data_IF_585956727043
#
_entry.id   IF_585956727043
#
_cell.length_a   1.000
_cell.length_b   1.000
_cell.length_c   1.000
_cell.angle_alpha   90.00
_cell.angle_beta   90.00
_cell.angle_gamma   90.00
#
_symmetry.space_group_name_H-M   'P 1'
#
loop_
_entity.id
_entity.type
_entity.pdbx_description
1 polymer ?
#
# COMPACT_ATOMS: atom_id res chain seq x y z
N UNK A 1 19.76 8.01 -5.91
CA UNK A 1 18.85 7.85 -6.71
C UNK A 1 17.44 7.21 -6.53
N UNK A 2 16.73 7.05 -7.62
CA UNK A 2 15.52 6.33 -7.38
C UNK A 2 15.46 5.10 -7.80
N UNK A 3 14.85 4.44 -7.13
CA UNK A 3 14.61 2.82 -7.12
C UNK A 3 13.12 3.00 -7.61
N UNK A 4 12.55 1.52 -9.14
CA UNK A 4 11.76 1.37 -9.56
C UNK A 4 11.85 -0.17 -9.77
N UNK A 5 10.78 -0.63 -9.06
CA UNK A 5 10.36 -1.93 -9.38
C UNK A 5 9.12 -2.23 -10.02
N UNK A 6 9.37 -2.97 -10.86
CA UNK A 6 8.41 -3.59 -11.89
C UNK A 6 8.06 -5.11 -11.93
N UNK A 7 7.23 -5.70 -11.36
CA UNK A 7 7.06 -6.91 -11.00
C UNK A 7 5.73 -8.10 -12.07
N UNK A 8 6.07 -8.69 -12.24
CA UNK A 8 4.30 -9.72 -12.54
C UNK A 8 4.49 -10.85 -11.94
N UNK A 9 3.69 -11.76 -11.28
CA UNK A 9 3.88 -12.36 -10.69
C UNK A 9 2.88 -13.73 -11.40
N UNK A 10 3.73 -14.94 -11.52
CA UNK A 10 3.22 -16.49 -11.64
C UNK A 10 2.01 -17.07 -10.31
N UNK A 11 1.07 -17.73 -11.00
CA UNK A 11 0.62 -19.00 -10.05
C UNK A 11 1.13 -18.66 -8.65
N UNK A 12 0.34 -18.37 -8.03
CA UNK A 12 0.76 -18.55 -6.23
C UNK A 12 1.87 -17.38 -6.07
N UNK A 13 2.46 -16.72 -7.03
CA UNK A 13 3.23 -15.58 -6.53
C UNK A 13 3.41 -13.71 -6.73
N UNK A 14 3.58 -13.65 -5.78
CA UNK A 14 3.05 -12.01 -5.64
C UNK A 14 3.93 -11.60 -6.95
N UNK A 15 3.33 -9.92 -7.35
CA UNK A 15 4.17 -9.20 -8.58
C UNK A 15 5.55 -8.82 -8.52
N UNK A 16 5.70 -8.29 -6.75
CA UNK A 16 6.75 -7.46 -6.44
C UNK A 16 6.81 -8.08 -4.82
N UNK A 17 7.69 -8.40 -4.59
CA UNK A 17 7.44 -9.13 -3.28
C UNK A 17 9.35 -8.80 -2.64
N UNK A 18 9.37 -8.27 -1.32
CA UNK A 18 10.28 -7.64 -0.91
C UNK A 18 9.93 -8.80 0.62
N UNK A 19 11.46 -9.12 1.14
CA UNK A 19 11.44 -10.61 1.91
C UNK A 19 12.83 -10.40 2.67
N UNK A 20 12.78 -10.21 4.58
CA UNK A 20 14.03 -10.12 5.05
C UNK A 20 14.81 -8.80 4.99
N UNK A 21 15.05 -8.14 4.36
CA UNK A 21 16.64 -7.56 4.07
C UNK A 21 15.56 -6.12 3.88
N UNK A 22 15.89 -4.88 4.70
CA UNK A 22 15.27 -3.70 4.81
C UNK A 22 15.81 -3.17 3.10
N UNK A 23 14.96 -2.51 2.75
CA UNK A 23 14.63 -1.59 1.71
C UNK A 23 15.22 -0.19 1.96
N UNK A 24 17.00 0.51 1.47
CA UNK A 24 16.57 1.55 1.84
C UNK A 24 17.01 2.67 0.68
N UNK A 25 16.72 3.72 0.60
CA UNK A 25 16.91 4.92 -0.61
C UNK A 25 16.68 6.18 0.12
N UNK A 26 18.49 6.46 0.44
CA UNK A 26 18.89 7.41 0.33
C UNK A 26 19.15 8.73 0.00
N UNK A 27 18.20 9.02 -1.07
CA UNK A 27 18.68 9.62 -2.08
C UNK A 27 17.61 10.08 -3.17
N UNK A 28 16.76 9.97 -3.34
CA UNK A 28 15.70 9.72 -4.62
C UNK A 28 14.17 8.74 -3.62
N UNK A 29 13.53 8.24 -5.05
CA UNK A 29 11.69 8.05 -4.82
C UNK A 29 12.22 6.24 -4.80
N UNK A 30 11.30 5.93 -4.58
CA UNK A 30 10.42 4.38 -4.34
C UNK A 30 9.60 4.50 -5.45
N UNK A 31 8.94 3.14 -6.51
CA UNK A 31 8.00 3.11 -6.84
C UNK A 31 8.09 2.09 -7.32
N UNK A 32 6.76 1.63 -7.33
CA UNK A 32 6.04 0.01 -7.51
C UNK A 32 5.29 0.05 -8.53
N UNK A 33 5.94 -0.48 -9.46
CA UNK A 33 5.08 -0.66 -11.22
C UNK A 33 4.74 -2.35 -11.21
N UNK A 34 4.12 -2.94 -11.70
CA UNK A 34 3.77 -4.22 -12.23
C UNK A 34 3.09 -4.18 -12.97
N UNK A 35 2.76 -5.32 -14.40
CA UNK A 35 2.12 -5.92 -15.05
C UNK A 35 0.68 -6.83 -14.80
N UNK A 36 -0.07 -7.19 -14.92
CA UNK A 36 -0.96 -8.41 -15.16
C UNK A 36 -0.45 -8.74 -16.19
N UNK A 37 -0.38 -10.27 -16.34
CA UNK A 37 -0.19 -11.70 -16.99
C UNK A 37 -1.85 -12.10 -17.65
N UNK A 38 -2.85 -12.35 -17.01
CA UNK A 38 -3.95 -12.45 -17.32
C UNK A 38 -5.03 -11.70 -18.33
N UNK A 39 -5.11 -12.44 -19.26
CA UNK A 39 -5.76 -11.92 -20.20
C UNK A 39 -5.95 -10.45 -21.08
N UNK A 40 -4.31 -9.90 -20.51
CA UNK A 40 -4.53 -8.32 -21.25
C UNK A 40 -3.63 -7.45 -20.88
N UNK A 41 -3.09 -6.84 -21.21
CA UNK A 41 -2.10 -5.93 -20.29
C UNK A 41 -3.38 -4.93 -19.55
N UNK A 42 -3.14 -5.23 -18.47
CA UNK A 42 -4.04 -4.23 -17.60
C UNK A 42 -3.21 -2.69 -17.58
N UNK A 43 -3.20 -1.72 -18.59
CA UNK A 43 -2.57 -0.45 -18.70
C UNK A 43 -3.39 0.46 -17.68
N UNK A 44 -1.96 0.68 -16.21
CA UNK A 44 -1.80 1.53 -15.79
C UNK A 44 -2.19 0.90 -13.92
N UNK A 45 -2.07 -0.54 -13.94
CA UNK A 45 -2.17 -1.00 -12.22
C UNK A 45 -0.74 -1.18 -12.34
N UNK A 46 0.32 -0.70 -11.70
CA UNK A 46 1.27 -1.58 -11.46
C UNK A 46 1.26 -2.75 -10.07
N UNK A 47 1.88 -3.63 -10.10
CA UNK A 47 1.79 -4.86 -8.74
C UNK A 47 1.18 -5.55 -9.07
N UNK A 48 0.58 -6.00 -10.82
CA UNK A 48 -0.54 -6.69 -10.87
C UNK A 48 0.22 -8.59 -10.46
N UNK A 49 -0.52 -9.53 -9.77
CA UNK A 49 -0.31 -10.79 -9.53
C UNK A 49 -1.26 -11.80 -10.32
N UNK A 50 -0.50 -12.59 -10.88
CA UNK A 50 -1.50 -13.83 -11.78
C UNK A 50 -2.52 -14.38 -11.35
N UNK A 51 -3.31 -14.88 -12.10
CA UNK A 51 -4.53 -15.78 -11.87
C UNK A 51 -3.79 -16.86 -10.64
N UNK A 52 -3.97 -17.32 -9.93
CA UNK A 52 -3.69 -18.52 -8.81
C UNK A 52 -3.14 -18.39 -7.41
N UNK A 53 -3.50 -16.80 -6.93
CA UNK A 53 -3.70 -16.70 -5.66
C UNK A 53 -2.67 -15.21 -5.18
N UNK A 54 -1.99 -14.28 -5.16
CA UNK A 54 -1.13 -13.71 -4.67
C UNK A 54 -1.26 -11.85 -4.68
N UNK A 55 -0.51 -11.35 -3.69
CA UNK A 55 -0.66 -10.02 -3.61
C UNK A 55 -0.01 -9.54 -5.06
N UNK A 56 -0.35 -8.26 -5.16
CA UNK A 56 -0.04 -7.41 -6.03
C UNK A 56 1.22 -7.33 -5.95
N UNK A 57 1.87 -6.31 -4.35
CA UNK A 57 2.65 -5.88 -3.75
C UNK A 57 2.60 -6.73 -2.09
N UNK A 58 3.68 -7.50 -1.97
CA UNK A 58 4.02 -7.98 -0.73
C UNK A 58 5.15 -7.69 -0.12
N UNK A 59 5.01 -7.48 1.16
CA UNK A 59 6.45 -6.72 1.96
C UNK A 59 6.33 -7.99 3.06
N UNK A 60 7.21 -8.64 3.44
CA UNK A 60 7.19 -8.98 4.77
C UNK A 60 8.59 -8.97 5.38
N UNK A 61 8.88 -8.81 6.93
CA UNK A 61 9.98 -8.84 7.55
C UNK A 61 11.12 -7.43 6.99
N UNK A 62 10.97 -6.77 5.85
CA UNK A 62 11.72 -6.47 5.14
C UNK A 62 11.45 -4.53 4.97
N UNK A 63 11.50 -3.78 6.52
CA UNK A 63 11.26 -2.66 6.00
C UNK A 63 11.79 -1.26 5.36
N UNK A 64 10.54 -0.92 4.65
CA UNK A 64 11.20 0.24 3.50
C UNK A 64 11.31 1.57 4.03
N UNK A 65 12.71 2.11 3.85
CA UNK A 65 12.81 3.38 4.08
C UNK A 65 13.61 4.52 3.30
N UNK A 66 12.70 5.92 2.76
CA UNK A 66 13.39 6.29 1.40
C UNK A 66 13.30 7.70 2.23
N UNK A 67 14.22 8.18 1.46
CA UNK A 67 13.91 9.90 2.00
C UNK A 67 13.27 10.30 0.81
N UNK A 68 12.22 10.34 -0.23
CA UNK A 68 11.81 10.99 -1.14
C UNK A 68 10.48 10.48 -1.29
N UNK A 69 9.96 10.84 -2.06
CA UNK A 69 8.41 9.82 -2.52
C UNK A 69 8.36 8.83 -2.67
N UNK A 70 7.53 7.70 -1.84
CA UNK A 70 6.91 6.20 -2.04
C UNK A 70 5.58 5.90 -2.87
N UNK A 71 5.57 5.54 -4.18
CA UNK A 71 4.50 5.46 -5.18
C UNK A 71 4.24 3.85 -5.27
N UNK A 72 3.54 3.39 -4.44
CA UNK A 72 3.03 1.45 -4.49
C UNK A 72 1.52 1.61 -5.02
N UNK A 73 1.90 0.71 -6.14
CA UNK A 73 0.62 0.04 -6.35
C UNK A 73 0.26 -1.04 -7.09
N UNK A 74 -0.74 -2.00 -6.48
CA UNK A 74 -0.78 -3.27 -6.12
C UNK A 74 -2.29 -4.07 -6.45
N UNK A 75 -1.91 -4.85 -7.56
CA UNK A 75 -3.66 -5.41 -7.78
C UNK A 75 -3.19 -7.13 -7.30
N UNK A 76 -3.93 -7.73 -6.62
CA UNK A 76 -3.92 -9.39 -6.42
C UNK A 76 -5.33 -9.77 -6.86
N UNK A 77 -5.30 -10.58 -7.52
CA UNK A 77 -5.87 -11.86 -8.40
C UNK A 77 -6.86 -12.50 -7.83
N UNK A 78 -7.14 -12.88 -6.79
CA UNK A 78 -7.40 -14.33 -5.91
C UNK A 78 -7.77 -13.66 -4.89
N UNK A 79 -8.58 -14.78 -4.72
CA UNK A 79 -10.04 -14.93 -3.15
C UNK A 79 -8.77 -15.07 -1.95
N UNK A 80 -8.91 -14.04 -1.15
CA UNK A 80 -7.67 -13.79 0.16
C UNK A 80 -6.36 -13.13 -0.38
N UNK A 81 -6.37 -12.20 -1.01
CA UNK A 81 -5.28 -11.74 -1.53
C UNK A 81 -5.33 -10.62 -1.63
N UNK A 82 -4.73 -8.94 -1.30
CA UNK A 82 -4.52 -7.90 -1.01
C UNK A 82 -3.89 -7.33 -2.19
N UNK A 83 -4.24 -5.99 -3.00
CA UNK A 83 -3.14 -5.51 -3.76
C UNK A 83 -2.18 -5.12 -3.30
N UNK A 84 -2.03 -4.58 -2.20
CA UNK A 84 -0.49 -4.39 -1.12
C UNK A 84 -0.95 -4.90 0.50
N UNK A 85 -0.16 -5.95 0.39
CA UNK A 85 0.32 -6.32 1.54
C UNK A 85 1.36 -5.66 2.57
N UNK A 86 1.56 -5.28 3.55
CA UNK A 86 2.80 -5.08 4.53
C UNK A 86 2.61 -5.43 5.62
N UNK A 87 3.58 -6.51 6.41
CA UNK A 87 4.01 -6.31 7.75
C UNK A 87 4.97 -5.99 8.26
N UNK A 88 5.28 -4.77 7.52
CA UNK A 88 6.48 -4.22 7.72
C UNK A 88 6.41 -2.67 8.09
N UNK A 89 6.94 -1.91 8.27
CA UNK A 89 7.14 -0.51 8.45
C UNK A 89 7.03 0.32 7.15
N UNK A 90 6.99 0.88 6.34
CA UNK A 90 6.87 1.98 5.06
C UNK A 90 7.05 3.20 5.49
N UNK A 91 8.46 3.57 5.60
CA UNK A 91 8.38 5.17 6.34
C UNK A 91 9.42 6.12 4.76
N UNK A 92 8.85 7.46 4.49
CA UNK A 92 9.51 8.52 4.02
C UNK A 92 9.97 9.51 4.99
N UNK A 93 11.16 10.07 4.78
CA UNK A 93 11.54 10.80 5.82
C UNK A 93 11.27 12.06 5.23
N UNK A 94 10.81 12.47 3.83
CA UNK A 94 11.12 13.95 3.13
C UNK A 94 10.17 13.83 1.76
N UNK A 95 9.34 12.51 1.82
CA UNK A 95 8.50 12.80 0.99
C UNK A 95 7.06 12.22 1.20
N UNK A 96 5.90 12.60 0.15
CA UNK A 96 4.84 12.09 0.57
C UNK A 96 4.34 10.54 0.25
N UNK A 97 3.72 9.71 0.52
CA UNK A 97 3.48 8.35 0.38
C UNK A 97 2.37 7.89 -0.32
N UNK A 98 1.79 7.24 -1.03
CA UNK A 98 0.70 6.89 -2.02
C UNK A 98 0.85 5.68 -2.02
N UNK A 99 0.11 4.89 -1.33
CA UNK A 99 -0.79 3.24 -1.58
C UNK A 99 -1.54 2.96 -2.49
N UNK A 100 -1.65 2.37 -3.59
CA UNK A 100 -3.02 2.03 -4.02
C UNK A 100 -3.00 0.63 -4.27
N UNK A 101 -3.94 -0.07 -3.75
CA UNK A 101 -3.85 -1.70 -3.61
C UNK A 101 -5.79 -1.97 -4.49
N UNK A 102 -5.37 -3.02 -4.94
CA UNK A 102 -6.71 -3.45 -5.50
C UNK A 102 -6.32 -5.43 -5.57
N UNK A 103 -7.71 -5.85 -4.94
CA UNK A 103 -7.82 -6.85 -4.89
C UNK A 103 -8.78 -8.09 -4.57
N UNK A 104 -8.58 -9.11 -3.85
CA UNK A 104 -10.14 -9.69 -2.65
C UNK A 104 -10.23 -8.93 -1.18
N UNK A 105 -9.18 -8.38 -0.87
CA UNK A 105 -8.63 -7.10 -0.08
C UNK A 105 -7.81 -6.02 -1.09
N UNK A 106 -8.25 -4.87 -0.57
CA UNK A 106 -7.28 -3.52 -1.47
C UNK A 106 -6.00 -3.26 -1.27
N UNK A 107 -5.78 -2.76 0.81
CA UNK A 107 -4.71 -2.82 1.27
C UNK A 107 -5.07 -3.51 2.44
N UNK A 108 -3.59 -4.00 3.17
CA UNK A 108 -3.72 -4.56 4.20
C UNK A 108 -2.52 -4.07 4.77
N UNK A 109 -2.52 -3.65 5.88
CA UNK A 109 -1.22 -3.00 6.71
C UNK A 109 -1.37 -3.40 8.46
N UNK A 110 -0.19 -4.26 8.57
CA UNK A 110 -0.25 -4.69 9.88
C UNK A 110 0.93 -4.13 10.82
N UNK A 111 1.73 -3.10 10.22
CA UNK A 111 2.79 -2.29 10.81
C UNK A 111 2.57 -1.04 10.21
N UNK A 112 3.87 -0.09 10.84
CA UNK A 112 3.80 1.54 10.85
C UNK A 112 3.57 2.07 9.35
N UNK A 113 2.89 2.99 8.89
CA UNK A 113 3.11 3.70 7.56
C UNK A 113 3.35 5.13 8.14
N UNK A 114 4.67 5.80 7.81
CA UNK A 114 4.92 7.54 8.42
C UNK A 114 5.35 7.45 7.20
N UNK A 115 4.87 9.06 7.08
CA UNK A 115 4.96 10.07 5.72
C UNK A 115 5.71 11.12 6.48
N UNK A 116 6.34 11.84 5.98
CA UNK A 116 7.49 12.53 6.67
C UNK A 116 8.10 12.50 8.34
N UNK A 117 9.06 13.56 8.63
CA UNK A 117 9.47 13.46 9.91
C UNK A 117 10.20 15.31 10.06
N UNK A 118 10.14 15.78 11.37
CA UNK A 118 10.40 16.68 11.89
C UNK A 118 9.09 17.66 11.24
N UNK A 119 9.59 18.86 11.05
CA UNK A 119 8.22 20.24 10.66
C UNK A 119 8.09 20.13 8.89
N UNK A 120 8.95 19.07 8.13
CA UNK A 120 8.22 19.19 7.05
C UNK A 120 6.73 18.43 6.16
N UNK A 121 6.31 19.36 5.89
CA UNK A 121 4.37 18.74 5.87
C UNK A 121 4.89 17.81 4.75
N UNK A 122 4.26 16.71 5.00
CA UNK A 122 4.04 15.55 3.87
C UNK A 122 2.85 14.33 4.07
N UNK A 123 2.57 14.14 3.12
CA UNK A 123 1.16 13.67 2.99
C UNK A 123 1.13 11.93 3.30
N UNK A 124 0.04 11.15 3.25
CA UNK A 124 -0.18 9.98 3.14
C UNK A 124 -0.79 9.77 3.03
N UNK A 125 -1.50 8.95 1.29
CA UNK A 125 -2.70 8.82 0.51
C UNK A 125 -2.77 7.24 0.49
N UNK A 126 -3.91 6.51 0.55
CA UNK A 126 -3.92 5.39 0.85
C UNK A 126 -5.59 4.98 -0.07
N UNK A 127 -5.50 4.50 -1.33
CA UNK A 127 -6.77 4.24 -1.75
C UNK A 127 -6.60 2.25 -1.99
N UNK A 128 -8.00 1.75 -1.33
CA UNK A 128 -8.43 0.73 -1.42
C UNK A 128 -9.24 -0.02 -2.08
N UNK A 129 -9.02 -0.57 -2.88
CA UNK A 129 -10.49 -1.43 -3.27
C UNK A 129 -11.19 -3.22 -3.50
N UNK A 130 -11.21 -3.33 -1.75
CA UNK A 130 -11.52 -4.91 -2.19
C UNK A 130 -12.75 -5.61 -2.88
N UNK A 131 -12.71 -7.06 -3.39
CA UNK A 131 -13.64 -7.46 -4.25
C UNK A 131 -14.77 -7.78 -3.31
N UNK A 132 -14.46 -8.64 -2.35
CA UNK A 132 -14.62 -9.40 -1.28
C UNK A 132 -14.53 -9.30 0.22
N UNK A 133 -13.22 -8.19 0.11
CA UNK A 133 -12.94 -7.93 1.49
C UNK A 133 -12.95 -6.58 1.76
N UNK A 134 -11.91 -5.86 2.86
CA UNK A 134 -12.09 -4.84 3.35
C UNK A 134 -11.23 -4.02 2.38
N UNK A 135 -11.80 -2.63 1.81
CA UNK A 135 -11.39 -1.59 1.05
C UNK A 135 -9.72 -1.53 1.72
N UNK A 136 -9.76 -0.74 2.54
CA UNK A 136 -8.31 -0.77 3.60
C UNK A 136 -8.42 -1.71 4.95
N UNK A 137 -7.54 -2.26 5.36
CA UNK A 137 -7.72 -3.08 6.62
C UNK A 137 -6.10 -2.05 7.25
N UNK A 138 -5.96 -1.68 8.32
CA UNK A 138 -4.82 -0.98 9.19
C UNK A 138 -5.31 -1.58 10.66
N UNK A 139 -4.43 -3.14 10.88
CA UNK A 139 -4.16 -3.33 12.32
C UNK A 139 -3.76 -2.46 13.57
N UNK A 140 -4.07 -3.10 14.68
CA UNK A 140 -4.14 -2.11 16.19
C UNK A 140 -2.23 -1.68 16.00
N UNK A 141 -1.59 -2.72 15.32
CA UNK A 141 -0.18 -2.44 15.16
C UNK A 141 0.36 -1.81 14.07
N UNK A 142 -0.55 -1.33 13.32
CA UNK A 142 -0.32 -0.10 12.12
C UNK A 142 -0.93 1.20 12.40
N UNK A 143 -0.17 2.15 13.24
CA UNK A 143 -0.36 3.63 13.24
C UNK A 143 -0.04 3.77 11.75
N UNK A 144 -1.20 4.99 11.37
CA UNK A 144 -0.64 5.90 9.76
C UNK A 144 -0.65 7.02 10.35
N UNK A 145 0.84 7.78 9.76
CA UNK A 145 0.92 8.50 10.55
C UNK A 145 1.58 9.57 9.19
N UNK A 146 0.84 11.21 9.17
CA UNK A 146 1.84 12.03 8.43
C UNK A 146 2.16 13.18 9.12
N UNK A 147 2.79 13.83 8.33
CA UNK A 147 3.16 15.32 9.46
C UNK A 147 2.48 16.26 8.45
N UNK A 148 1.96 16.08 7.20
CA UNK A 148 0.75 16.56 6.63
C UNK A 148 -0.63 16.07 6.55
N UNK A 149 -1.15 16.04 5.45
CA UNK A 149 -2.73 15.43 5.54
C UNK A 149 -2.01 13.96 5.80
N UNK A 150 -3.71 13.09 6.03
CA UNK A 150 -4.13 11.77 5.56
C UNK A 150 -5.52 11.92 4.67
N UNK A 151 -5.29 10.85 3.88
CA UNK A 151 -6.35 10.62 3.03
C UNK A 151 -6.72 8.81 2.79
N UNK A 152 -7.48 8.72 3.09
CA UNK A 152 -8.50 6.87 3.39
C UNK A 152 -9.17 6.95 2.58
N UNK A 153 -8.97 6.66 1.34
CA UNK A 153 -10.33 6.03 0.28
C UNK A 153 -10.51 4.69 0.48
N UNK A 154 -11.53 3.82 0.68
CA UNK A 154 -11.58 2.30 0.82
C UNK A 154 -12.83 1.98 0.54
N UNK A 155 -12.99 1.01 -0.60
CA UNK A 155 -13.80 0.34 -1.20
C UNK A 155 -14.22 -0.98 -0.40
N UNK A 156 -14.89 -1.39 0.01
CA UNK A 156 -15.37 -2.96 0.73
C UNK A 156 -16.59 -3.49 -0.01
N UNK A 157 -16.50 -4.66 -0.66
CA UNK A 157 -17.74 -5.31 -1.67
C UNK A 157 -18.20 -6.93 -0.64
N UNK A 158 -19.19 -7.20 -0.83
CA UNK A 158 -19.51 -8.66 -0.18
C UNK A 158 -19.75 -8.53 1.57
N UNK A 159 -18.89 -8.54 2.16
CA UNK A 159 -18.78 -9.25 3.07
C UNK A 159 -17.42 -7.76 4.09
N UNK A 160 -16.69 -7.06 3.02
CA UNK A 160 -15.43 -6.00 4.11
C UNK A 160 -16.10 -4.89 4.25
N UNK A 161 -15.59 -4.29 5.18
CA UNK A 161 -15.43 -2.78 5.30
C UNK A 161 -14.82 -1.92 4.43
N UNK A 162 -15.41 -0.63 4.09
CA UNK A 162 -14.62 0.19 2.99
C UNK A 162 -12.83 0.52 3.84
N UNK A 163 -13.39 0.94 5.21
CA UNK A 163 -12.62 1.33 6.08
C UNK A 163 -12.71 0.09 7.82
N UNK A 164 -11.46 -0.29 7.36
CA UNK A 164 -11.24 -1.26 9.06
C UNK A 164 -10.26 -0.86 9.29
N UNK A 165 -10.31 0.16 10.28
CA UNK A 165 -9.31 0.66 10.99
C UNK A 165 -9.02 0.37 12.95
N UNK A 166 -8.16 -0.21 12.82
CA UNK A 166 -7.77 -0.80 14.53
C UNK A 166 -6.37 0.31 14.82
N UNK A 167 -5.81 0.63 14.08
CA UNK A 167 -4.37 1.32 14.39
C UNK A 167 -4.86 3.06 14.05
N UNK A 168 -4.02 3.67 15.18
CA UNK A 168 -4.42 5.12 15.23
C UNK A 168 -3.72 5.94 13.52
N UNK A 169 -4.71 6.46 13.39
CA UNK A 169 -4.37 7.68 12.19
C UNK A 169 -4.15 9.14 12.96
N UNK A 170 -3.16 9.72 12.18
CA UNK A 170 -2.54 11.53 12.32
C UNK A 170 -2.22 11.95 12.03
N UNK A 171 -2.37 13.18 12.27
CA UNK A 171 -1.73 14.21 10.84
C UNK A 171 -1.26 15.24 12.47
N UNK A 172 0.78 15.04 12.46
CA UNK A 172 1.38 15.64 13.75
C UNK A 172 1.68 17.10 13.49
N UNK A 173 1.88 17.88 12.38
CA UNK A 173 2.40 19.10 11.99
C UNK A 173 1.38 20.05 11.17
N UNK A 174 0.58 19.34 10.28
CA UNK A 174 -0.37 20.76 9.59
C UNK A 174 -1.06 19.61 8.55
N UNK A 175 -2.49 19.73 8.81
CA UNK A 175 -2.93 18.59 7.17
C UNK A 175 -4.47 18.18 7.91
N UNK A 176 -5.50 17.84 7.08
CA UNK A 176 -6.54 17.75 7.72
C UNK A 176 -6.78 15.66 7.37
N UNK A 177 -7.27 14.91 8.21
CA UNK A 177 -7.55 13.85 8.37
C UNK A 177 -8.86 13.40 7.18
N UNK A 178 -9.03 13.08 6.38
CA UNK A 178 -10.01 12.40 5.31
C UNK A 178 -9.96 10.79 5.10
N UNK A 179 -11.15 10.74 5.83
CA UNK A 179 -11.81 9.35 5.95
C UNK A 179 -12.92 8.94 5.11
N UNK A 180 -12.83 8.36 4.50
CA UNK A 180 -13.70 7.72 2.90
C UNK A 180 -13.92 6.03 3.02
N UNK A 181 -14.49 6.13 3.84
CA UNK A 181 -15.29 4.28 3.58
C UNK A 181 -16.74 3.70 2.95
N UNK A 182 -16.73 2.97 2.08
CA UNK A 182 -17.62 2.69 1.47
C UNK A 182 -17.47 0.72 1.41
N UNK A 183 -18.68 0.55 1.74
CA UNK A 183 -18.79 -1.29 2.03
C UNK A 183 -20.63 -1.15 0.79
N UNK A 184 -20.77 -2.00 -0.21
CA UNK A 184 -21.59 -2.21 -0.62
C UNK A 184 -22.07 -4.09 -1.04
#
# INVERSE_FOLDING_TARGET
GDVVLSGQGGAGLAGVYLRTNPLTVSGGNFTVQGASLVGGIATGMPGTAATGGSYGFQVNTAPISVSGEIDIRGQGTSAGYFGIFSDSTITSTAGNISLIGKGDGGVSLTAAVTAGSGALVRNLSIVGTGTAGDGIHASAAAPLVATGGVSLTGYGMTVGFGLNLLGAVSSTVAGDIVLSGRAT
#
